data_IF_564824966792
#
_entry.id   IF_564824966792
#
_cell.length_a   1.000
_cell.length_b   1.000
_cell.length_c   1.000
_cell.angle_alpha   90.00
_cell.angle_beta   90.00
_cell.angle_gamma   90.00
#
_symmetry.space_group_name_H-M   'P 1'
#
loop_
_entity.id
_entity.type
_entity.pdbx_description
1 polymer ?
#
# COMPACT_ATOMS: atom_id res chain seq x y z
N UNK A 1 -15.13 7.55 15.73
CA UNK A 1 -14.03 5.96 14.88
C UNK A 1 -13.51 5.62 15.25
N UNK A 2 -13.95 3.84 14.95
CA UNK A 2 -12.84 2.80 15.46
C UNK A 2 -11.81 2.52 15.18
N UNK A 3 -10.88 2.68 16.59
CA UNK A 3 -9.53 2.57 16.34
C UNK A 3 -9.05 0.73 16.57
N UNK A 4 -9.63 0.16 16.36
CA UNK A 4 -9.58 -1.36 16.57
C UNK A 4 -8.72 -1.81 15.26
N UNK A 5 -7.72 -2.59 15.61
CA UNK A 5 -7.02 -3.23 14.47
C UNK A 5 -7.80 -4.35 13.71
N UNK A 6 -7.39 -4.28 12.85
CA UNK A 6 -8.32 -5.44 12.33
C UNK A 6 -8.14 -6.92 12.13
N UNK A 7 -9.00 -7.87 11.67
CA UNK A 7 -8.24 -9.31 11.87
C UNK A 7 -6.99 -9.73 11.02
N UNK A 8 -6.78 -8.70 10.22
CA UNK A 8 -5.29 -8.64 9.06
C UNK A 8 -4.07 -8.29 9.80
N UNK A 9 -4.22 -6.98 11.00
CA UNK A 9 -3.40 -6.67 11.18
C UNK A 9 -2.42 -7.41 12.41
N UNK A 10 -1.07 -6.51 12.97
CA UNK A 10 -0.32 -7.65 14.25
C UNK A 10 0.43 -8.50 13.24
N UNK A 11 1.43 -8.95 14.92
CA UNK A 11 2.60 -9.96 14.06
C UNK A 11 1.58 -11.25 14.18
N UNK A 12 2.48 -11.75 12.44
CA UNK A 12 1.86 -13.33 12.08
C UNK A 12 1.45 -13.91 13.28
N UNK A 13 0.32 -14.91 13.38
CA UNK A 13 -0.25 -15.23 14.16
C UNK A 13 -1.22 -16.65 13.84
N UNK A 14 -1.16 -17.78 14.23
CA UNK A 14 -2.58 -18.70 13.31
C UNK A 14 -4.00 -18.31 12.76
N UNK A 15 -4.33 -16.83 13.76
CA UNK A 15 -5.80 -16.30 13.73
C UNK A 15 -5.26 -15.29 12.10
N UNK A 16 -4.42 -14.27 12.19
CA UNK A 16 -4.45 -13.43 11.01
C UNK A 16 -4.01 -14.06 9.93
N UNK A 17 -2.56 -15.03 9.86
CA UNK A 17 -2.01 -15.76 9.04
C UNK A 17 -3.47 -16.92 7.76
N UNK A 18 -4.24 -17.46 8.82
CA UNK A 18 -6.45 -17.76 8.22
C UNK A 18 -6.08 -16.86 7.40
N UNK A 19 -6.83 -15.89 8.22
CA UNK A 19 -7.60 -14.70 7.34
C UNK A 19 -7.12 -13.99 6.26
N UNK A 20 -5.03 -13.75 5.88
CA UNK A 20 -4.19 -14.08 4.65
C UNK A 20 -4.74 -14.65 3.84
N UNK A 21 -4.66 -15.96 4.06
CA UNK A 21 -5.01 -17.37 3.68
C UNK A 21 -6.05 -17.66 3.15
N UNK A 22 -7.26 -17.58 3.87
CA UNK A 22 -8.56 -17.39 2.76
C UNK A 22 -8.86 -15.96 2.25
N UNK A 23 -8.22 -15.04 2.22
CA UNK A 23 -8.33 -13.76 1.50
C UNK A 23 -7.57 -14.41 -0.10
N UNK A 24 -6.53 -14.90 -0.05
CA UNK A 24 -5.38 -15.28 -1.61
C UNK A 24 -5.88 -16.35 -1.99
N UNK A 25 -6.72 -17.75 -1.37
CA UNK A 25 -6.65 -18.72 -1.74
C UNK A 25 -7.55 -18.95 -2.73
N UNK A 26 -8.41 -17.90 -3.42
CA UNK A 26 -9.53 -17.57 -4.05
C UNK A 26 -8.97 -17.72 -5.23
N UNK A 27 -7.30 -17.06 -5.52
CA UNK A 27 -6.44 -16.41 -6.70
C UNK A 27 -6.24 -17.56 -7.95
N UNK A 28 -6.15 -18.52 -7.78
CA UNK A 28 -5.66 -19.49 -8.90
C UNK A 28 -7.53 -19.87 -9.56
N UNK A 29 -7.38 -19.04 -10.70
CA UNK A 29 -9.11 -19.78 -11.41
C UNK A 29 -8.33 -20.40 -12.80
N UNK A 30 -9.67 -21.33 -13.41
CA UNK A 30 -9.57 -21.39 -14.30
C UNK A 30 -10.77 -21.09 -15.38
N UNK A 31 -10.42 -20.77 -16.48
CA UNK A 31 -10.67 -20.34 -17.63
C UNK A 31 -10.90 -21.52 -18.61
N UNK A 32 -11.88 -21.34 -19.67
CA UNK A 32 -11.98 -22.38 -20.73
C UNK A 32 -10.81 -21.78 -22.06
N UNK A 33 -10.91 -22.86 -23.12
CA UNK A 33 -9.84 -22.54 -24.36
C UNK A 33 -10.74 -20.83 -24.87
N UNK A 34 -11.76 -21.25 -25.16
CA UNK A 34 -12.93 -19.95 -25.63
C UNK A 34 -12.39 -18.64 -25.23
N UNK A 35 -12.77 -18.84 -23.87
CA UNK A 35 -12.26 -17.61 -23.21
C UNK A 35 -10.52 -17.28 -23.45
N UNK A 36 -9.89 -18.14 -23.09
CA UNK A 36 -8.15 -17.58 -23.08
C UNK A 36 -8.17 -17.46 -24.99
N UNK A 37 -8.34 -18.25 -25.53
CA UNK A 37 -8.55 -17.66 -26.90
C UNK A 37 -7.91 -15.97 -27.54
N UNK A 38 -8.95 -15.17 -27.30
CA UNK A 38 -9.19 -13.54 -27.45
C UNK A 38 -8.12 -12.99 -26.74
N UNK A 39 -7.41 -13.73 -25.38
CA UNK A 39 -6.56 -12.35 -24.81
C UNK A 39 -5.42 -12.07 -24.87
N UNK A 40 -5.33 -11.03 -25.04
CA UNK A 40 -4.00 -10.37 -25.55
C UNK A 40 -2.73 -11.41 -24.81
N UNK A 41 -2.76 -11.35 -23.54
CA UNK A 41 -1.68 -11.96 -22.98
C UNK A 41 -1.73 -13.41 -22.75
N UNK A 42 -1.18 -14.22 -23.29
CA UNK A 42 -0.95 -15.63 -23.08
C UNK A 42 -1.02 -16.57 -22.02
N UNK A 43 -1.38 -17.44 -21.56
CA UNK A 43 -1.39 -18.45 -20.29
C UNK A 43 -1.38 -19.85 -20.80
N UNK A 44 -0.97 -20.56 -19.51
CA UNK A 44 -0.77 -22.37 -20.51
C UNK A 44 -2.04 -22.88 -20.08
N UNK A 45 -2.17 -24.24 -21.05
CA UNK A 45 -3.39 -25.15 -20.40
C UNK A 45 -2.90 -25.83 -19.16
N UNK A 46 -4.19 -26.22 -18.31
CA UNK A 46 -3.87 -26.92 -17.06
C UNK A 46 -3.34 -27.90 -17.56
N UNK A 47 -2.09 -28.87 -16.36
CA UNK A 47 -1.75 -30.21 -17.26
C UNK A 47 -2.42 -30.87 -17.04
N UNK A 48 -3.11 -32.03 -17.58
CA UNK A 48 -4.64 -33.16 -17.55
C UNK A 48 -5.45 -32.30 -17.95
N UNK A 49 -5.60 -31.63 -18.12
CA UNK A 49 -6.97 -30.44 -18.41
C UNK A 49 -7.02 -29.15 -19.59
N UNK A 50 -6.66 -30.00 -20.80
CA UNK A 50 -6.58 -28.93 -21.90
C UNK A 50 -7.38 -27.76 -22.34
N UNK A 51 -8.61 -28.54 -22.20
CA UNK A 51 -9.85 -27.08 -22.10
C UNK A 51 -9.68 -26.18 -21.38
N UNK A 52 -9.06 -26.48 -20.47
CA UNK A 52 -8.87 -25.19 -19.24
C UNK A 52 -7.91 -24.83 -19.17
N UNK A 53 -7.82 -23.52 -18.92
CA UNK A 53 -6.64 -22.54 -19.13
C UNK A 53 -5.60 -22.00 -17.32
N UNK A 54 -4.83 -21.65 -17.16
CA UNK A 54 -4.40 -21.32 -15.94
C UNK A 54 -4.35 -19.66 -15.62
N UNK A 55 -5.59 -19.21 -14.77
CA UNK A 55 -5.03 -17.85 -14.92
C UNK A 55 -5.35 -17.53 -13.11
N UNK A 56 -5.40 -16.16 -12.94
CA UNK A 56 -4.99 -15.56 -11.65
C UNK A 56 -5.67 -14.17 -11.81
N UNK A 57 -6.59 -13.51 -11.44
CA UNK A 57 -7.04 -12.13 -11.10
C UNK A 57 -6.12 -11.04 -10.29
N UNK A 58 -5.37 -9.99 -11.43
CA UNK A 58 -4.37 -9.59 -10.77
C UNK A 58 -4.25 -9.13 -9.25
N UNK A 59 -5.35 -8.82 -9.19
CA UNK A 59 -5.43 -8.36 -7.12
C UNK A 59 -5.14 -9.55 -6.30
N UNK A 60 -5.88 -11.18 -6.55
CA UNK A 60 -5.27 -11.97 -5.44
C UNK A 60 -4.09 -11.87 -5.65
N UNK A 61 -2.75 -12.16 -6.57
CA UNK A 61 -1.77 -12.08 -6.89
C UNK A 61 -0.80 -10.76 -6.58
N UNK A 62 -1.36 -9.69 -6.31
CA UNK A 62 -0.89 -8.29 -5.22
C UNK A 62 -1.60 -8.57 -3.82
N UNK A 63 -2.54 -8.94 -3.60
CA UNK A 63 -2.83 -9.73 -2.03
C UNK A 63 -1.86 -10.56 -1.63
N UNK A 64 -0.90 -11.72 -2.56
CA UNK A 64 -0.27 -12.63 -2.12
C UNK A 64 0.77 -11.83 -1.81
N UNK A 65 1.75 -11.04 -2.88
CA UNK A 65 3.13 -9.93 -2.47
C UNK A 65 2.98 -9.48 -1.47
N UNK A 66 1.94 -8.71 -1.26
CA UNK A 66 1.41 -8.01 -0.05
C UNK A 66 1.86 -8.89 1.51
N UNK A 67 0.95 -9.68 1.26
CA UNK A 67 1.56 -10.92 2.54
C UNK A 67 2.96 -11.25 2.51
N UNK A 68 3.87 -11.31 1.33
CA UNK A 68 5.17 -11.61 1.77
C UNK A 68 5.48 -10.62 2.08
N UNK A 69 5.03 -9.24 1.70
CA UNK A 69 5.90 -8.13 2.04
C UNK A 69 5.75 -8.14 3.79
N UNK A 70 4.48 -8.59 4.28
CA UNK A 70 4.36 -8.12 6.01
C UNK A 70 4.85 -9.30 6.62
N UNK A 71 4.89 -10.71 6.17
CA UNK A 71 6.33 -11.31 6.88
C UNK A 71 7.50 -11.08 6.53
N UNK A 72 8.08 -9.97 5.58
CA UNK A 72 9.51 -9.33 5.58
C UNK A 72 9.83 -8.15 6.30
N UNK A 73 8.64 -7.21 7.00
CA UNK A 73 8.27 -6.52 7.85
C UNK A 73 8.49 -7.14 8.80
N UNK A 74 7.65 -8.04 9.40
CA UNK A 74 7.60 -8.88 10.50
C UNK A 74 9.45 -9.67 11.17
N UNK A 75 10.24 -10.29 10.26
CA UNK A 75 11.15 -11.03 9.84
C UNK A 75 12.01 -10.08 10.21
N UNK A 76 12.19 -9.06 9.51
CA UNK A 76 13.43 -8.00 9.73
C UNK A 76 13.49 -7.21 10.89
N UNK A 77 12.44 -6.95 12.12
CA UNK A 77 12.49 -5.84 12.64
C UNK A 77 12.64 -6.57 14.46
N UNK A 78 12.60 -7.97 14.50
CA UNK A 78 12.91 -8.61 16.20
C UNK A 78 13.92 -8.20 16.95
N UNK A 79 14.09 -7.08 17.59
CA UNK A 79 14.26 -6.59 19.15
C UNK A 79 12.98 -7.22 19.80
N UNK A 80 12.46 -8.04 20.49
CA UNK A 80 11.07 -8.15 21.13
C UNK A 80 11.00 -7.15 22.19
N UNK A 81 11.98 -6.79 23.07
CA UNK A 81 11.80 -5.89 24.36
C UNK A 81 11.74 -4.12 23.91
N UNK A 82 12.11 -3.91 22.17
CA UNK A 82 11.58 -2.32 21.94
C UNK A 82 10.22 -2.43 21.81
N UNK A 83 9.60 -3.59 21.27
CA UNK A 83 8.22 -3.20 21.00
C UNK A 83 7.57 -3.10 22.03
N UNK A 84 7.87 -3.73 23.45
CA UNK A 84 7.40 -3.57 24.15
C UNK A 84 6.85 -1.91 24.65
N UNK A 85 7.91 -0.65 24.47
CA UNK A 85 8.28 0.24 25.19
C UNK A 85 7.59 1.53 24.06
N UNK A 86 7.28 0.88 23.09
CA UNK A 86 7.00 2.14 22.10
C UNK A 86 5.33 2.02 21.10
N UNK A 87 4.24 2.61 21.67
CA UNK A 87 3.06 2.51 20.90
C UNK A 87 3.07 2.58 19.54
N UNK A 88 4.03 3.42 19.06
CA UNK A 88 4.37 3.62 18.11
C UNK A 88 5.34 3.38 17.11
N UNK A 89 5.61 1.97 17.20
CA UNK A 89 6.80 1.07 16.57
C UNK A 89 6.65 1.90 14.95
N UNK A 90 8.08 1.82 14.22
CA UNK A 90 8.11 1.47 12.81
C UNK A 90 7.30 0.39 12.12
N UNK A 91 7.05 -0.92 13.34
CA UNK A 91 6.27 -2.09 12.77
C UNK A 91 5.04 -1.26 13.06
N UNK A 92 4.23 -1.21 14.17
CA UNK A 92 2.79 -0.93 13.88
C UNK A 92 2.49 0.42 13.09
N UNK A 93 3.44 1.15 12.19
CA UNK A 93 2.97 2.23 11.58
C UNK A 93 2.92 1.64 10.02
N UNK A 94 3.88 0.29 9.79
CA UNK A 94 4.21 -0.22 8.77
C UNK A 94 2.74 -1.57 8.71
N UNK A 95 2.67 -2.10 9.56
CA UNK A 95 1.43 -2.84 9.78
C UNK A 95 -0.04 -2.22 9.54
N UNK A 96 0.03 -1.07 9.99
CA UNK A 96 -1.21 -0.68 9.50
C UNK A 96 -1.57 0.03 8.15
N UNK A 97 -0.32 -0.13 7.43
CA UNK A 97 -0.05 0.50 6.21
C UNK A 97 -0.16 -0.93 4.95
N UNK A 98 -0.03 -1.53 5.27
CA UNK A 98 -0.13 -2.90 4.93
C UNK A 98 -1.70 -3.43 4.76
N UNK A 99 -2.32 -3.13 6.42
CA UNK A 99 -3.69 -3.19 6.24
C UNK A 99 -4.58 -2.04 5.32
N UNK A 100 -3.75 -0.63 5.05
CA UNK A 100 -4.59 0.20 4.49
C UNK A 100 -4.42 -0.44 2.87
N UNK A 101 -3.43 -0.81 2.34
CA UNK A 101 -2.91 -1.47 1.15
C UNK A 101 -3.91 -2.34 0.52
N UNK A 102 -3.46 -3.55 1.50
CA UNK A 102 -4.90 -4.19 1.37
C UNK A 102 -6.51 -3.99 0.79
N UNK A 103 -6.96 -3.41 1.72
CA UNK A 103 -8.20 -2.54 1.45
C UNK A 103 -8.11 -1.68 0.32
N UNK A 104 -7.01 -0.90 -0.36
CA UNK A 104 -7.14 -0.08 -1.53
C UNK A 104 -7.23 -1.41 -2.67
N UNK A 105 -6.57 -2.27 -2.51
CA UNK A 105 -6.40 -2.90 -3.82
C UNK A 105 -7.57 -3.94 -3.80
N UNK A 106 -8.45 -4.31 -2.31
CA UNK A 106 -9.75 -4.90 -2.53
C UNK A 106 -11.04 -3.84 -3.41
N UNK A 107 -10.60 -2.71 -2.99
CA UNK A 107 -11.48 -1.44 -3.32
C UNK A 107 -10.97 -1.36 -4.70
N UNK A 108 -10.08 -1.35 -5.00
CA UNK A 108 -9.84 -0.84 -6.86
C UNK A 108 -9.98 -2.02 -7.29
N UNK A 109 -9.49 -3.15 -6.68
CA UNK A 109 -9.69 -4.82 -7.84
C UNK A 109 -9.39 -4.92 -8.62
N UNK A 110 -7.80 -5.04 -8.94
CA UNK A 110 -7.10 -5.05 -10.66
C UNK A 110 -7.97 -6.57 -10.84
N UNK A 111 -8.84 -6.91 -11.99
CA UNK A 111 -9.27 -8.10 -12.84
C UNK A 111 -8.98 -8.34 -13.96
N UNK A 112 -7.34 -8.02 -14.73
CA UNK A 112 -6.86 -8.51 -15.36
C UNK A 112 -6.30 -9.99 -15.19
N UNK A 113 -6.07 -10.40 -15.86
CA UNK A 113 -5.85 -11.69 -15.99
C UNK A 113 -4.22 -12.22 -15.79
N UNK A 114 -4.02 -12.17 -15.22
CA UNK A 114 -2.63 -12.47 -14.19
C UNK A 114 -2.46 -13.86 -15.05
N UNK A 115 -1.10 -13.96 -16.11
CA UNK A 115 -0.88 -15.06 -16.72
C UNK A 115 0.54 -15.80 -16.28
N UNK A 116 0.30 -17.06 -16.55
CA UNK A 116 1.24 -18.42 -15.96
C UNK A 116 2.16 -18.58 -17.62
N UNK A 117 3.29 -18.76 -17.50
CA UNK A 117 4.54 -19.45 -18.65
C UNK A 117 5.39 -20.22 -17.63
N UNK A 118 5.81 -21.15 -18.52
CA UNK A 118 6.87 -22.17 -18.42
C UNK A 118 7.95 -21.47 -18.69
N UNK A 119 8.85 -21.34 -17.35
CA UNK A 119 10.03 -20.73 -17.46
C UNK A 119 10.96 -21.82 -18.01
N UNK A 120 11.85 -21.11 -18.93
CA UNK A 120 13.07 -21.89 -20.08
C UNK A 120 13.85 -22.71 -18.90
N UNK A 121 14.32 -21.87 -17.94
CA UNK A 121 15.24 -21.92 -17.05
C UNK A 121 15.83 -23.15 -16.26
N UNK A 122 14.17 -22.88 -15.78
CA UNK A 122 13.69 -24.22 -14.46
C UNK A 122 13.32 -25.12 -14.69
N UNK A 123 12.28 -24.89 -16.19
CA UNK A 123 10.84 -26.02 -16.69
C UNK A 123 9.72 -25.71 -15.72
N UNK A 124 9.38 -24.77 -14.30
CA UNK A 124 8.44 -24.75 -13.89
C UNK A 124 7.61 -23.65 -14.45
N UNK A 125 6.05 -23.70 -14.02
CA UNK A 125 5.39 -22.93 -14.37
C UNK A 125 5.82 -21.14 -13.66
N UNK A 126 5.64 -20.27 -13.84
CA UNK A 126 5.71 -18.87 -12.91
C UNK A 126 4.17 -18.10 -13.42
N UNK A 127 4.43 -17.08 -12.25
CA UNK A 127 3.17 -16.14 -12.61
C UNK A 127 3.79 -15.09 -13.61
N UNK A 128 3.43 -14.43 -14.41
CA UNK A 128 4.32 -13.23 -15.69
C UNK A 128 3.69 -12.08 -15.00
N UNK A 129 4.63 -11.70 -14.22
CA UNK A 129 4.88 -9.71 -13.93
C UNK A 129 4.85 -8.67 -14.73
N UNK A 130 4.82 -8.88 -15.83
CA UNK A 130 5.03 -7.82 -16.95
C UNK A 130 3.73 -7.96 -18.22
N UNK A 131 2.46 -8.28 -17.47
CA UNK A 131 1.05 -8.42 -17.64
C UNK A 131 0.37 -7.57 -18.25
N UNK A 132 0.36 -6.59 -19.59
CA UNK A 132 -0.22 -5.01 -19.49
C UNK A 132 -1.51 -5.38 -18.96
N UNK A 133 -1.61 -4.52 -18.09
CA UNK A 133 -2.80 -4.07 -17.26
C UNK A 133 -3.61 -2.59 -17.41
N UNK A 134 -5.04 -3.13 -17.34
CA UNK A 134 -5.83 -1.84 -17.57
C UNK A 134 -6.04 -1.06 -16.54
N UNK A 135 -5.49 0.72 -16.42
CA UNK A 135 -4.99 1.68 -15.59
C UNK A 135 -5.87 2.76 -15.82
N UNK A 136 -6.56 2.72 -14.47
CA UNK A 136 -6.59 4.91 -14.71
C UNK A 136 -5.94 5.37 -15.42
N UNK A 137 -6.37 6.58 -16.10
CA UNK A 137 -4.86 7.87 -16.12
C UNK A 137 -4.75 8.53 -15.40
N UNK A 138 -3.43 8.26 -15.09
CA UNK A 138 -2.80 8.78 -13.91
C UNK A 138 -2.40 10.49 -14.13
N UNK A 139 -2.14 11.05 -15.43
CA UNK A 139 -2.03 12.10 -15.54
C UNK A 139 -3.21 13.11 -14.83
N UNK A 140 -4.27 12.97 -15.22
CA UNK A 140 -5.87 14.22 -14.55
C UNK A 140 -5.59 13.48 -12.87
N UNK A 141 -5.35 12.79 -12.61
CA UNK A 141 -5.37 12.33 -10.87
C UNK A 141 -4.06 13.18 -10.59
N UNK A 142 -3.06 13.13 -10.90
CA UNK A 142 -1.86 14.04 -10.69
C UNK A 142 -1.97 15.45 -10.75
N UNK A 143 -2.35 16.21 -11.59
CA UNK A 143 -2.82 17.26 -11.79
C UNK A 143 -3.79 17.72 -11.16
N UNK A 144 -4.80 16.86 -10.62
CA UNK A 144 -5.92 17.08 -10.10
C UNK A 144 -5.11 17.72 -8.44
N UNK A 145 -4.49 16.72 -7.83
CA UNK A 145 -3.48 17.06 -6.82
C UNK A 145 -2.59 18.15 -6.99
N UNK A 146 -1.47 18.14 -7.73
CA UNK A 146 -0.97 19.29 -7.88
C UNK A 146 -1.52 20.71 -8.11
N UNK A 147 -2.67 21.20 -8.61
CA UNK A 147 -3.50 22.18 -8.57
C UNK A 147 -3.89 22.30 -7.35
N UNK A 148 -3.95 21.55 -6.40
CA UNK A 148 -4.29 21.35 -4.37
C UNK A 148 -3.56 21.68 -3.33
N UNK A 149 -2.26 21.90 -3.79
CA UNK A 149 -1.19 21.25 -2.62
C UNK A 149 -1.63 22.35 -1.43
N UNK A 150 -1.62 21.68 -0.50
CA UNK A 150 -1.75 22.35 1.49
C UNK A 150 -0.18 23.67 1.40
N UNK A 151 -0.69 24.64 1.20
CA UNK A 151 0.12 25.59 1.27
C UNK A 151 0.67 26.18 2.29
N UNK A 152 0.13 25.96 3.21
CA UNK A 152 0.60 25.83 4.82
C UNK A 152 0.71 25.02 5.64
N UNK A 153 1.72 25.12 6.13
CA UNK A 153 2.25 23.73 7.34
C UNK A 153 0.92 24.19 8.37
N UNK A 154 0.64 22.85 8.90
CA UNK A 154 -0.40 23.22 9.93
C UNK A 154 0.47 22.13 11.02
N UNK A 155 -0.18 22.98 12.50
CA UNK A 155 0.52 21.84 13.61
C UNK A 155 -0.59 20.91 14.03
N UNK A 156 -0.14 19.94 13.88
CA UNK A 156 -1.08 18.51 13.93
C UNK A 156 -1.71 17.82 15.16
N UNK A 157 -0.75 19.06 16.39
CA UNK A 157 -1.43 18.92 17.97
C UNK A 157 -2.09 20.19 18.42
N UNK A 158 -2.58 21.04 17.46
CA UNK A 158 -3.55 22.42 18.08
C UNK A 158 -4.81 21.72 17.53
N UNK A 159 -5.61 21.78 18.83
CA UNK A 159 -6.84 21.92 18.95
C UNK A 159 -7.70 22.43 17.63
N UNK A 160 -8.55 21.91 16.65
CA UNK A 160 -10.12 22.36 15.91
C UNK A 160 -10.73 22.84 16.49
N UNK A 161 -10.44 24.29 16.77
CA UNK A 161 -11.50 25.32 17.91
C UNK A 161 -12.96 25.67 16.93
N UNK A 162 -12.44 25.58 15.36
CA UNK A 162 -13.83 25.82 14.66
C UNK A 162 -13.64 24.78 13.54
N UNK A 163 -14.92 24.24 13.36
CA UNK A 163 -15.32 22.80 12.37
C UNK A 163 -16.52 23.41 11.45
N UNK A 164 -16.22 24.01 10.29
CA UNK A 164 -17.96 24.36 9.90
C UNK A 164 -18.17 23.47 9.15
N UNK A 165 -18.14 22.01 9.02
CA UNK A 165 -18.83 20.83 8.39
C UNK A 165 -19.18 20.07 9.76
N UNK A 166 -18.87 20.25 11.26
CA UNK A 166 -19.42 19.95 12.52
C UNK A 166 -18.88 18.55 12.35
N UNK A 167 -18.16 17.82 11.74
CA UNK A 167 -17.53 16.61 11.65
C UNK A 167 -16.99 15.97 13.22
N UNK A 168 -16.55 17.25 13.86
CA UNK A 168 -16.30 17.36 15.33
C UNK A 168 -14.97 17.20 15.80
N UNK A 169 -14.39 18.06 17.12
CA UNK A 169 -13.75 17.82 17.90
C UNK A 169 -13.23 16.32 17.95
N UNK A 170 -11.64 16.30 18.03
CA UNK A 170 -11.09 15.26 18.39
C UNK A 170 -11.01 14.84 19.71
N UNK A 171 -11.38 13.90 20.54
CA UNK A 171 -10.99 13.99 21.77
C UNK A 171 -9.14 12.88 21.40
N UNK A 172 -8.67 13.90 21.84
CA UNK A 172 -6.98 14.06 21.86
C UNK A 172 -6.56 12.77 22.70
N UNK A 173 -5.72 11.75 22.29
CA UNK A 173 -5.07 10.99 22.54
C UNK A 173 -3.57 11.83 22.31
N UNK A 174 -2.98 12.72 23.42
CA UNK A 174 -1.84 13.48 23.65
C UNK A 174 -0.79 12.68 23.56
N UNK A 175 -0.20 12.37 22.46
CA UNK A 175 1.40 11.82 22.51
C UNK A 175 2.05 12.44 20.83
N UNK A 176 2.40 13.32 20.46
CA UNK A 176 3.17 13.59 19.57
C UNK A 176 3.99 15.14 19.80
N UNK A 177 5.36 14.59 19.71
CA UNK A 177 6.34 15.46 19.97
C UNK A 177 6.36 17.12 19.25
N UNK A 178 7.61 17.97 19.98
CA UNK A 178 7.62 19.10 19.38
C UNK A 178 7.38 19.81 17.96
N UNK A 179 7.35 21.10 17.79
CA UNK A 179 6.72 21.69 16.24
C UNK A 179 8.01 22.49 16.72
N UNK A 180 8.65 21.92 15.05
CA UNK A 180 9.48 23.07 14.36
C UNK A 180 9.22 24.29 13.80
N UNK A 181 9.69 25.34 14.12
CA UNK A 181 9.19 26.76 13.89
C UNK A 181 9.16 27.57 12.55
N UNK A 182 7.94 26.81 11.84
CA UNK A 182 6.99 26.80 10.64
C UNK A 182 7.95 28.37 10.45
N UNK A 183 7.43 29.80 10.61
CA UNK A 183 7.00 30.91 10.19
C UNK A 183 8.70 31.49 10.04
N UNK A 184 9.38 30.89 10.56
CA UNK A 184 10.72 30.83 9.79
C UNK A 184 11.32 30.24 8.88
N UNK A 185 10.70 29.07 8.33
CA UNK A 185 10.83 28.45 7.23
C UNK A 185 9.47 27.98 5.94
N UNK A 186 8.77 28.80 6.30
CA UNK A 186 7.40 28.89 5.44
C UNK A 186 7.82 29.77 3.84
N UNK A 187 8.93 30.83 3.60
CA UNK A 187 9.21 31.25 2.73
C UNK A 187 10.23 30.37 1.61
N UNK A 188 11.05 29.42 2.40
CA UNK A 188 12.03 28.59 1.48
C UNK A 188 11.36 27.38 1.53
N UNK A 189 10.25 26.89 2.54
CA UNK A 189 9.83 25.45 2.01
C UNK A 189 8.68 26.10 0.50
N UNK A 190 8.07 27.27 0.35
CA UNK A 190 7.13 27.23 -0.47
C UNK A 190 8.20 27.71 -1.99
N UNK A 191 9.12 28.22 -1.79
CA UNK A 191 10.07 28.58 -2.91
C UNK A 191 10.71 26.71 -3.12
N UNK A 192 10.87 25.74 -2.36
CA UNK A 192 11.12 24.53 -2.62
C UNK A 192 10.13 23.60 -3.16
N UNK A 193 9.22 23.70 -2.86
CA UNK A 193 7.86 23.39 -3.34
C UNK A 193 7.26 23.83 -4.74
N UNK A 194 7.42 24.43 -5.05
CA UNK A 194 7.49 24.82 -6.36
C UNK A 194 7.80 24.92 -7.56
N UNK A 195 9.25 24.23 -6.81
CA UNK A 195 10.28 23.67 -8.19
C UNK A 195 10.83 22.40 -8.37
N UNK A 196 10.10 21.38 -7.92
CA UNK A 196 10.49 20.40 -7.42
C UNK A 196 9.09 19.23 -8.12
N UNK A 197 9.59 18.35 -8.71
CA UNK A 197 8.68 17.05 -9.28
C UNK A 197 8.19 16.40 -8.33
N UNK A 198 6.94 15.89 -8.64
CA UNK A 198 6.39 15.14 -8.06
C UNK A 198 6.92 13.90 -7.11
N UNK A 199 8.23 13.35 -7.66
CA UNK A 199 9.14 12.09 -7.25
C UNK A 199 9.71 12.85 -5.77
N UNK A 200 10.01 14.02 -6.25
CA UNK A 200 10.81 14.82 -5.16
C UNK A 200 10.04 15.69 -3.88
N UNK A 201 8.65 15.76 -4.12
CA UNK A 201 7.45 16.18 -3.17
C UNK A 201 7.40 14.57 -1.78
N UNK A 202 7.66 13.47 -2.09
CA UNK A 202 7.10 11.93 -1.71
C UNK A 202 8.35 12.40 -0.67
N UNK A 203 9.48 12.29 -1.10
CA UNK A 203 10.80 12.25 -0.22
C UNK A 203 10.97 12.88 1.15
N UNK A 204 10.07 14.26 0.99
CA UNK A 204 9.89 15.00 1.77
C UNK A 204 9.04 14.87 3.13
N UNK A 205 8.02 14.61 2.97
CA UNK A 205 6.65 13.70 3.52
C UNK A 205 7.69 12.34 4.29
N UNK A 206 8.20 11.32 3.82
CA UNK A 206 8.61 10.74 5.03
C UNK A 206 9.74 11.02 5.54
N UNK A 207 10.48 12.46 5.93
CA UNK A 207 11.31 12.81 6.80
C UNK A 207 11.12 13.58 7.65
N UNK A 208 10.18 13.82 8.21
CA UNK A 208 10.65 14.48 9.57
C UNK A 208 10.79 13.54 11.01
N UNK A 209 11.83 12.79 10.55
CA UNK A 209 12.53 12.67 11.96
C UNK A 209 14.11 12.67 11.70
N UNK A 210 14.39 13.32 10.61
CA UNK A 210 16.22 13.39 10.86
C UNK A 210 16.12 15.22 10.85
N UNK A 211 17.26 15.73 12.05
CA UNK A 211 17.47 16.66 12.01
C UNK A 211 18.70 17.01 11.48
N UNK A 212 19.03 16.55 10.71
CA UNK A 212 20.64 16.57 9.98
C UNK A 212 20.77 16.29 8.44
N UNK A 213 19.48 16.66 7.50
CA UNK A 213 19.73 16.53 6.20
C UNK A 213 18.72 17.77 5.37
N UNK A 214 19.05 19.22 5.68
CA UNK A 214 19.99 20.66 4.92
C UNK A 214 20.88 21.08 5.08
N UNK A 215 21.73 21.28 4.36
CA UNK A 215 22.95 22.13 4.54
C UNK A 215 22.88 23.68 4.85
#
# INVERSE_FOLDING_TARGET
MDYSKTKFQGRPSAKNNEAWSDLILRGLTRISADEAAPMHNKTMPIPDDPEHYIISLAVFHQLHCLNAIRFAVWNETMDVEKEAQHHETKISHLDHCVDLLRQALMCAADITPFVWARDPRDGKLHGITTTAHTCRDWDPIEQWAANRPIVTGFNVTKPIETDPLGWGGFQYVMDYGEITDWEAQRDDYEAWAKVKTHEQHLRGHVGYLDKTNYP
#
